data_IF_913572413484
#
_entry.id   IF_913572413484
#
_cell.length_a   1.000
_cell.length_b   1.000
_cell.length_c   1.000
_cell.angle_alpha   90.00
_cell.angle_beta   90.00
_cell.angle_gamma   90.00
#
_symmetry.space_group_name_H-M   'P 1'
#
loop_
_entity.id
_entity.type
_entity.pdbx_description
1 polymer ?
#
# COMPACT_ATOMS: atom_id res chain seq x y z
N UNK A 1 6.37 38.51 20.39
CA UNK A 1 5.76 38.74 19.19
C UNK A 1 5.14 37.67 19.21
N UNK A 2 3.94 37.34 19.65
CA UNK A 2 2.99 35.92 19.86
C UNK A 2 1.67 35.90 18.96
N UNK A 3 1.23 35.47 18.08
CA UNK A 3 0.49 35.34 17.69
C UNK A 3 -0.10 34.02 18.03
N UNK A 4 -2.11 34.36 18.42
CA UNK A 4 -2.43 32.87 19.12
C UNK A 4 -2.98 32.55 18.03
N UNK A 5 -2.91 30.87 17.34
CA UNK A 5 -4.22 30.52 16.18
C UNK A 5 -5.23 29.98 17.56
N UNK A 6 -6.26 30.50 16.87
CA UNK A 6 -7.81 30.62 17.22
C UNK A 6 -8.29 30.04 15.92
N UNK A 7 -9.28 28.85 16.08
CA UNK A 7 -9.66 28.15 15.51
C UNK A 7 -11.39 28.89 15.55
N UNK A 8 -12.08 28.81 14.25
CA UNK A 8 -13.40 29.36 14.38
C UNK A 8 -14.18 28.05 14.24
N UNK A 9 -15.18 27.61 14.91
CA UNK A 9 -16.08 26.44 15.19
C UNK A 9 -16.62 26.41 13.96
N UNK A 10 -17.08 25.57 13.47
CA UNK A 10 -17.28 25.00 11.68
C UNK A 10 -18.70 24.58 12.28
N UNK A 11 -19.68 25.24 11.68
CA UNK A 11 -21.13 25.06 12.08
C UNK A 11 -22.02 24.01 11.20
N UNK A 12 -22.19 22.79 11.37
CA UNK A 12 -22.55 21.73 11.04
C UNK A 12 -24.33 21.82 10.32
N UNK A 13 -24.22 21.95 8.56
CA UNK A 13 -25.61 22.13 9.00
C UNK A 13 -27.00 20.60 9.22
N UNK A 14 -28.10 21.34 9.13
CA UNK A 14 -29.13 20.09 9.92
C UNK A 14 -28.71 19.08 8.82
N UNK A 15 -28.64 17.90 8.94
CA UNK A 15 -28.83 16.54 8.76
C UNK A 15 -30.29 16.51 8.60
N UNK A 16 -30.31 16.32 6.91
CA UNK A 16 -31.53 16.07 6.18
C UNK A 16 -31.62 14.44 5.77
N UNK A 17 -32.46 13.40 5.77
CA UNK A 17 -31.56 12.05 5.79
C UNK A 17 -31.87 11.46 4.72
N UNK A 18 -32.70 12.27 3.47
CA UNK A 18 -33.55 11.64 2.14
C UNK A 18 -32.77 12.54 0.87
N UNK A 19 -31.64 12.59 1.03
CA UNK A 19 -31.49 12.88 -0.90
C UNK A 19 -29.76 12.35 -1.36
N UNK A 20 -30.10 11.21 -1.88
CA UNK A 20 -29.18 10.45 -2.68
C UNK A 20 -27.78 11.75 -3.73
N UNK A 21 -27.54 12.40 -3.27
CA UNK A 21 -26.40 13.23 -4.14
C UNK A 21 -25.48 14.30 -3.30
N UNK A 22 -24.12 13.35 -3.17
CA UNK A 22 -23.33 14.29 -2.88
C UNK A 22 -22.86 15.03 -3.78
N UNK A 23 -23.05 16.55 -3.91
CA UNK A 23 -22.53 17.40 -4.18
C UNK A 23 -21.26 17.96 -4.29
N UNK A 24 -20.36 17.94 -4.69
CA UNK A 24 -18.73 17.93 -4.95
C UNK A 24 -19.19 19.86 -5.00
N UNK A 25 -18.85 20.42 -3.75
CA UNK A 25 -19.09 22.35 -4.04
C UNK A 25 -17.36 22.31 -4.30
N UNK A 26 -16.75 22.65 -5.44
CA UNK A 26 -16.05 23.00 -5.62
C UNK A 26 -16.49 25.03 -5.80
N UNK A 27 -16.40 25.71 -4.84
CA UNK A 27 -16.47 27.06 -5.52
C UNK A 27 -15.47 27.42 -6.36
N UNK A 28 -16.03 27.66 -7.55
CA UNK A 28 -15.11 28.58 -8.79
C UNK A 28 -15.51 29.91 -8.47
N UNK A 29 -14.42 30.98 -8.79
CA UNK A 29 -14.77 32.29 -8.80
C UNK A 29 -15.90 32.28 -10.20
N UNK A 30 -16.72 33.40 -9.18
CA UNK A 30 -17.37 33.83 -10.49
C UNK A 30 -17.49 33.59 -12.20
N UNK A 31 -18.71 33.61 -12.33
CA UNK A 31 -18.64 33.68 -14.18
C UNK A 31 -18.68 32.54 -15.66
N UNK A 32 -20.08 31.43 -15.34
CA UNK A 32 -20.14 30.99 -16.76
C UNK A 32 -21.19 30.05 -16.70
N UNK A 33 -22.31 30.34 -17.05
CA UNK A 33 -23.22 29.28 -17.20
C UNK A 33 -22.74 28.05 -18.15
N UNK A 34 -22.73 26.79 -18.06
CA UNK A 34 -22.09 25.95 -18.50
C UNK A 34 -23.36 24.54 -18.63
N UNK A 35 -23.81 24.22 -19.69
CA UNK A 35 -24.72 23.07 -20.23
C UNK A 35 -24.24 21.91 -19.69
N UNK A 36 -25.46 21.19 -19.47
CA UNK A 36 -25.56 19.69 -18.79
C UNK A 36 -25.07 19.07 -19.82
N UNK A 37 -23.51 18.62 -19.34
CA UNK A 37 -22.73 17.45 -19.71
C UNK A 37 -23.46 16.36 -19.00
N UNK A 38 -24.49 15.76 -19.91
CA UNK A 38 -24.62 14.06 -19.61
C UNK A 38 -23.52 12.89 -19.03
N UNK A 39 -22.69 13.65 -18.04
CA UNK A 39 -21.80 12.44 -17.47
C UNK A 39 -22.22 11.19 -17.23
N UNK A 40 -21.99 10.06 -18.26
CA UNK A 40 -22.39 8.80 -18.00
C UNK A 40 -22.18 8.16 -16.65
N UNK A 41 -23.25 7.98 -15.75
CA UNK A 41 -23.18 7.44 -14.29
C UNK A 41 -22.11 6.70 -14.03
N UNK A 42 -20.91 7.79 -13.72
CA UNK A 42 -19.84 7.09 -12.55
C UNK A 42 -20.53 6.86 -11.03
N UNK A 43 -21.33 5.69 -10.81
CA UNK A 43 -21.61 5.17 -9.75
C UNK A 43 -20.78 5.52 -8.61
N UNK A 44 -20.45 6.71 -7.99
CA UNK A 44 -20.38 6.57 -6.61
C UNK A 44 -20.79 5.59 -5.86
N UNK A 45 -19.59 4.74 -5.81
CA UNK A 45 -19.83 3.89 -4.43
C UNK A 45 -20.09 4.64 -2.91
N UNK A 46 -21.43 5.20 -2.63
CA UNK A 46 -21.70 5.84 -1.41
C UNK A 46 -21.02 4.63 -0.02
N UNK A 47 -19.55 5.32 0.27
CA UNK A 47 -19.55 4.64 0.99
C UNK A 47 -20.99 4.66 2.44
N UNK A 48 -21.05 3.57 2.80
CA UNK A 48 -21.85 3.74 3.79
C UNK A 48 -21.49 3.90 4.96
N UNK A 49 -21.50 5.61 5.92
CA UNK A 49 -20.99 5.96 7.22
C UNK A 49 -20.56 4.93 8.16
N UNK A 50 -22.04 3.56 8.02
CA UNK A 50 -21.18 2.53 8.37
C UNK A 50 -19.43 1.90 7.39
N UNK A 51 -18.57 1.72 8.71
CA UNK A 51 -17.43 1.43 8.07
C UNK A 51 -17.57 0.13 7.25
N UNK A 52 -16.61 -0.57 6.54
CA UNK A 52 -17.19 -1.62 5.98
C UNK A 52 -16.71 -2.88 6.95
N UNK A 53 -18.19 -3.10 7.14
CA UNK A 53 -18.10 -4.96 8.31
C UNK A 53 -16.82 -5.45 7.63
N UNK A 54 -16.08 -5.53 7.93
CA UNK A 54 -14.71 -6.51 7.69
C UNK A 54 -15.69 -7.59 8.89
N UNK A 55 -16.05 -8.83 8.54
CA UNK A 55 -16.52 -9.72 9.65
C UNK A 55 -15.44 -10.19 10.71
N UNK A 56 -14.21 -10.06 9.77
CA UNK A 56 -13.08 -10.96 10.31
C UNK A 56 -11.73 -10.33 11.38
N UNK A 57 -12.32 -8.61 11.26
CA UNK A 57 -11.62 -8.20 12.06
C UNK A 57 -12.34 -7.80 13.35
N UNK A 58 -13.26 -8.38 13.81
CA UNK A 58 -13.63 -8.01 14.92
C UNK A 58 -13.72 -9.78 15.65
N UNK A 59 -13.22 -10.76 15.00
CA UNK A 59 -12.68 -11.75 15.28
C UNK A 59 -11.08 -12.03 15.32
N UNK A 60 -10.27 -11.03 15.62
CA UNK A 60 -9.17 -11.17 15.68
C UNK A 60 -8.78 -11.86 17.14
N UNK A 61 -9.34 -11.75 18.00
CA UNK A 61 -9.64 -11.87 19.81
C UNK A 61 -9.97 -13.37 19.35
N UNK A 62 -10.55 -13.61 18.56
CA UNK A 62 -11.51 -15.08 18.21
C UNK A 62 -10.50 -16.31 17.76
N UNK A 63 -9.28 -15.63 16.71
CA UNK A 63 -7.83 -16.45 16.36
C UNK A 63 -7.00 -16.84 17.57
N UNK A 64 -6.76 -17.97 17.62
CA UNK A 64 -5.56 -18.71 18.16
C UNK A 64 -4.29 -17.73 18.16
N UNK A 65 -3.81 -16.80 19.17
CA UNK A 65 -2.68 -16.42 18.87
C UNK A 65 -1.29 -17.42 18.38
N UNK A 66 -0.83 -16.64 17.33
CA UNK A 66 -0.02 -17.49 16.76
C UNK A 66 -0.21 -18.58 15.29
N UNK A 67 -1.58 -18.25 15.26
CA UNK A 67 -2.43 -19.01 13.92
C UNK A 67 -1.79 -18.38 12.87
N UNK A 68 -2.33 -18.62 11.83
CA UNK A 68 -2.18 -18.04 10.42
C UNK A 68 -3.25 -16.75 10.25
N UNK A 69 -4.66 -17.22 10.36
CA UNK A 69 -5.25 -16.17 10.21
C UNK A 69 -4.98 -15.14 11.44
N UNK A 70 -4.61 -15.28 12.52
CA UNK A 70 -4.31 -14.31 13.64
C UNK A 70 -2.99 -13.66 13.22
N UNK A 71 -1.97 -13.79 12.30
CA UNK A 71 -1.02 -13.01 11.59
C UNK A 71 -1.46 -12.52 9.89
N UNK A 72 -2.63 -13.16 9.22
CA UNK A 72 -3.11 -12.37 8.01
C UNK A 72 -4.04 -11.37 8.70
N UNK A 73 -4.55 -11.41 9.57
CA UNK A 73 -5.58 -10.20 10.47
C UNK A 73 -4.65 -8.95 10.77
N UNK A 74 -3.56 -9.18 11.14
CA UNK A 74 -2.31 -8.50 11.68
C UNK A 74 -1.43 -7.65 10.00
N UNK A 75 -1.28 -8.58 9.13
CA UNK A 75 -0.93 -7.27 8.13
C UNK A 75 -2.48 -6.98 7.62
N UNK A 76 -3.40 -7.14 7.69
CA UNK A 76 -4.69 -6.89 7.02
C UNK A 76 -4.11 -4.95 8.08
N UNK A 77 -4.28 -5.21 9.57
CA UNK A 77 -4.72 -4.26 10.31
C UNK A 77 -2.91 -3.22 10.48
N UNK A 78 -1.68 -3.50 9.41
CA UNK A 78 -0.78 -3.13 9.91
C UNK A 78 -0.61 -2.40 8.15
N UNK A 79 -1.61 -2.27 7.21
CA UNK A 79 -1.95 -2.17 5.91
C UNK A 79 -1.99 -0.69 6.19
N UNK A 80 -1.52 0.89 5.56
CA UNK A 80 -1.85 1.57 5.64
C UNK A 80 -3.21 2.23 3.98
N UNK A 81 -3.38 3.28 4.53
CA UNK A 81 -4.77 3.67 3.52
C UNK A 81 -4.53 3.59 1.90
N UNK A 82 -3.24 3.75 2.02
CA UNK A 82 -2.63 4.09 0.65
C UNK A 82 -2.12 2.62 0.31
N UNK A 83 -1.99 1.72 0.69
CA UNK A 83 -1.98 0.18 0.12
C UNK A 83 -0.25 -0.14 0.71
N UNK A 84 0.44 0.35 1.30
CA UNK A 84 1.93 0.46 1.79
C UNK A 84 1.77 -0.18 3.07
N UNK A 85 3.12 -0.97 3.36
CA UNK A 85 3.24 -1.23 4.91
C UNK A 85 4.71 -0.04 5.43
N UNK A 86 4.60 -0.01 6.82
CA UNK A 86 5.78 0.81 7.13
C UNK A 86 6.75 -0.11 8.30
N UNK A 87 7.69 0.56 7.62
CA UNK A 87 9.18 -0.13 8.01
C UNK A 87 9.09 -0.27 9.94
N UNK A 88 8.33 -0.66 10.52
CA UNK A 88 8.24 -1.14 11.53
C UNK A 88 8.76 -2.46 13.08
N UNK A 89 8.21 -2.28 13.85
CA UNK A 89 8.49 -3.39 14.70
C UNK A 89 7.51 -4.36 14.89
N UNK A 90 5.75 -4.08 14.45
CA UNK A 90 4.81 -4.86 14.50
C UNK A 90 4.63 -4.95 13.11
N UNK A 91 5.23 -4.71 12.08
CA UNK A 91 5.51 -5.71 10.98
C UNK A 91 6.35 -6.60 10.93
N UNK A 92 7.68 -6.56 11.74
CA UNK A 92 8.87 -7.30 11.89
C UNK A 92 8.46 -8.46 12.69
N UNK A 93 7.82 -8.03 14.01
CA UNK A 93 7.13 -9.43 14.27
C UNK A 93 6.17 -10.05 13.59
N UNK A 94 5.60 -9.77 12.55
CA UNK A 94 4.08 -10.22 11.79
C UNK A 94 5.26 -11.04 10.68
N UNK A 95 5.83 -11.07 10.28
CA UNK A 95 7.02 -11.49 9.62
C UNK A 95 7.68 -12.42 10.13
N UNK A 96 7.83 -12.30 11.30
CA UNK A 96 8.70 -14.08 12.39
C UNK A 96 10.18 -13.11 11.46
N UNK A 97 10.65 -11.81 11.90
CA UNK A 97 11.75 -11.22 11.59
C UNK A 97 11.87 -9.99 13.14
N UNK A 98 13.45 -9.79 12.93
CA UNK A 98 13.75 -8.53 13.57
C UNK A 98 13.57 -7.31 12.57
N UNK A 99 13.34 -5.86 12.54
CA UNK A 99 13.29 -4.77 12.52
C UNK A 99 14.93 -4.57 12.25
N UNK A 100 16.16 -5.01 13.30
CA UNK A 100 17.28 -4.73 12.82
C UNK A 100 17.85 -5.70 11.53
N UNK A 101 17.32 -6.82 11.06
CA UNK A 101 17.54 -7.51 10.22
C UNK A 101 16.91 -6.76 8.71
N UNK A 102 15.61 -6.42 8.98
CA UNK A 102 14.65 -5.66 7.87
C UNK A 102 15.12 -4.87 7.60
N UNK A 103 16.10 -3.62 8.10
CA UNK A 103 16.94 -2.63 7.98
C UNK A 103 18.49 -3.28 7.28
N UNK A 104 19.12 -4.19 7.65
CA UNK A 104 20.54 -4.45 7.00
C UNK A 104 20.23 -5.40 6.23
N UNK A 105 19.23 -5.72 5.53
CA UNK A 105 18.83 -6.78 4.08
C UNK A 105 18.45 -5.37 3.24
N UNK A 106 17.92 -4.34 3.69
CA UNK A 106 17.12 -3.12 2.89
C UNK A 106 18.46 -2.87 1.54
N UNK A 107 17.99 -2.85 0.59
CA UNK A 107 18.68 -2.43 -0.65
C UNK A 107 18.96 -1.18 -0.54
N UNK A 108 19.58 -0.05 -0.07
CA UNK A 108 20.05 1.11 -0.16
C UNK A 108 20.97 1.35 -0.92
N UNK A 109 21.76 0.74 -1.78
CA UNK A 109 22.67 0.67 -3.03
C UNK A 109 23.07 -0.56 -3.49
N UNK A 110 22.43 -0.22 -4.63
CA UNK A 110 22.42 -0.94 -6.00
C UNK A 110 23.64 -1.04 -7.15
N UNK A 111 24.75 -1.77 -7.01
CA UNK A 111 26.09 -1.27 -8.42
C UNK A 111 24.85 -1.90 -9.64
N UNK A 112 25.01 -1.36 -10.63
CA UNK A 112 24.14 -0.95 -12.19
C UNK A 112 25.22 -1.73 -13.07
N UNK A 113 25.58 -2.57 -13.60
CA UNK A 113 25.99 -2.69 -14.98
C UNK A 113 25.02 -3.19 -15.93
N UNK A 114 24.87 -2.09 -16.86
CA UNK A 114 23.82 -2.36 -18.23
C UNK A 114 24.93 -2.74 -18.98
N UNK A 115 24.98 -3.88 -19.38
CA UNK A 115 25.86 -4.42 -20.92
C UNK A 115 25.05 -3.92 -22.11
N UNK A 116 25.13 -2.84 -22.36
CA UNK A 116 25.30 -1.92 -23.85
C UNK A 116 25.98 -2.44 -25.00
N UNK A 117 26.04 -2.96 -25.79
CA UNK A 117 25.93 -3.98 -26.52
C UNK A 117 26.87 -3.07 -27.84
N UNK A 118 26.78 -1.75 -27.56
CA UNK A 118 27.57 -0.99 -28.68
C UNK A 118 28.32 0.43 -28.16
N UNK A 119 28.53 0.03 -26.82
CA UNK A 119 29.63 0.73 -26.37
C UNK A 119 30.92 -0.15 -25.36
N UNK A 120 32.11 -0.20 -25.91
CA UNK A 120 33.08 -1.11 -25.05
C UNK A 120 33.88 0.12 -23.82
N UNK A 121 32.92 1.26 -23.77
CA UNK A 121 33.29 1.71 -22.41
C UNK A 121 32.58 1.33 -21.13
N UNK A 122 33.64 0.54 -20.37
CA UNK A 122 32.49 -0.07 -19.12
C UNK A 122 33.05 1.13 -18.21
N UNK A 123 31.75 2.35 -17.60
CA UNK A 123 32.12 2.92 -16.69
C UNK A 123 30.27 2.44 -15.86
N UNK A 124 31.44 1.79 -14.61
CA UNK A 124 30.20 1.47 -13.71
C UNK A 124 29.06 2.61 -13.55
N UNK A 125 27.53 2.40 -14.16
CA UNK A 125 26.95 3.57 -13.57
C UNK A 125 26.77 3.38 -11.91
N UNK A 126 26.89 3.68 -11.20
CA UNK A 126 26.36 3.93 -10.11
C UNK A 126 25.11 4.55 -9.82
N UNK A 127 24.17 3.37 -10.21
CA UNK A 127 22.92 3.90 -10.20
C UNK A 127 22.53 3.47 -8.39
N UNK A 128 22.40 4.85 -7.21
CA UNK A 128 22.27 4.38 -5.74
C UNK A 128 20.69 4.21 -5.90
N UNK A 129 19.70 3.34 -6.06
CA UNK A 129 18.98 2.72 -5.70
C UNK A 129 18.34 2.76 -4.28
N UNK A 130 18.15 3.89 -3.63
CA UNK A 130 17.69 4.36 -2.31
C UNK A 130 15.86 3.62 -2.31
N UNK A 131 15.89 2.59 -1.61
CA UNK A 131 13.98 1.77 -2.03
C UNK A 131 13.64 2.87 -0.91
N UNK A 132 12.85 2.70 -0.64
CA UNK A 132 12.11 3.38 0.23
C UNK A 132 11.53 2.70 1.17
N UNK A 133 11.87 3.03 2.28
CA UNK A 133 11.93 1.71 3.63
C UNK A 133 10.41 0.91 3.36
N UNK A 134 9.23 2.12 3.52
CA UNK A 134 7.96 1.56 3.70
C UNK A 134 7.93 0.20 1.65
N UNK A 135 8.38 0.65 0.88
CA UNK A 135 8.44 -0.41 -0.33
C UNK A 135 9.04 -1.34 -0.12
N UNK A 136 10.43 -1.46 0.28
CA UNK A 136 10.66 -2.45 1.08
C UNK A 136 10.05 -3.20 2.02
N UNK A 137 9.67 -3.18 2.79
CA UNK A 137 8.12 -3.37 3.90
C UNK A 137 7.27 -4.19 3.51
N UNK A 138 6.34 -2.78 2.22
CA UNK A 138 5.30 -3.54 1.43
C UNK A 138 5.85 -4.83 0.78
N UNK A 139 6.82 -4.63 -0.27
CA UNK A 139 7.05 -5.94 -0.47
C UNK A 139 7.34 -7.31 -0.01
N UNK A 140 7.91 -7.13 1.32
CA UNK A 140 8.00 -8.42 2.25
C UNK A 140 6.88 -8.88 2.43
N UNK A 141 5.64 -7.85 2.87
CA UNK A 141 4.39 -8.74 3.48
C UNK A 141 3.70 -9.07 2.00
N UNK A 142 4.05 -8.40 1.13
CA UNK A 142 3.19 -9.11 0.09
C UNK A 142 3.99 -10.58 -0.37
N UNK A 143 5.23 -10.78 -0.47
CA UNK A 143 5.56 -11.74 -0.32
C UNK A 143 5.49 -12.82 0.62
N UNK A 144 5.90 -12.56 1.70
CA UNK A 144 4.77 -13.75 2.77
C UNK A 144 3.92 -13.78 2.55
N UNK A 145 2.55 -12.98 2.54
CA UNK A 145 0.98 -13.28 2.23
C UNK A 145 0.81 -14.42 1.01
N UNK A 146 1.67 -14.28 -0.26
CA UNK A 146 1.91 -15.90 -1.02
C UNK A 146 2.41 -16.59 -0.37
N UNK A 147 3.46 -16.68 0.56
CA UNK A 147 4.32 -17.92 0.55
C UNK A 147 3.38 -18.51 1.56
N UNK A 148 2.64 -17.62 2.61
CA UNK A 148 1.92 -18.39 3.96
C UNK A 148 0.53 -18.21 4.00
N UNK A 149 0.10 -17.21 3.40
CA UNK A 149 -0.64 -16.96 3.29
C UNK A 149 -2.44 -17.50 2.44
N UNK A 150 -1.67 -18.38 1.67
CA UNK A 150 -2.46 -19.18 0.79
C UNK A 150 -4.05 -19.56 0.80
N UNK A 151 -4.15 -20.25 1.75
CA UNK A 151 -5.50 -20.80 2.20
C UNK A 151 -6.41 -19.41 2.40
N UNK A 152 -6.07 -17.74 3.05
CA UNK A 152 -6.63 -17.42 2.84
C UNK A 152 -6.77 -16.22 2.10
N UNK A 153 -6.20 -16.67 0.61
CA UNK A 153 -6.50 -15.97 -0.23
C UNK A 153 -7.34 -14.29 -0.02
N UNK A 154 -8.76 -15.15 -0.24
CA UNK A 154 -9.96 -13.80 -0.42
C UNK A 154 -9.77 -13.23 1.38
N UNK A 155 -8.85 -13.25 1.78
CA UNK A 155 -8.91 -12.13 2.79
C UNK A 155 -8.41 -11.25 2.57
N UNK A 156 -7.03 -11.46 1.33
CA UNK A 156 -6.01 -10.55 1.38
C UNK A 156 -5.77 -10.36 0.18
N UNK A 157 -6.55 -10.54 -0.67
CA UNK A 157 -6.00 -10.38 -2.32
C UNK A 157 -6.63 -8.89 -2.78
N UNK A 158 -7.21 -8.18 -1.90
CA UNK A 158 -7.50 -7.00 -2.42
C UNK A 158 -6.36 -6.00 -1.68
N UNK A 159 -5.58 -6.56 -0.34
CA UNK A 159 -4.94 -5.80 0.25
C UNK A 159 -3.20 -6.28 -0.94
N UNK A 160 -3.16 -6.62 -1.90
CA UNK A 160 -2.27 -7.23 -2.53
C UNK A 160 -2.36 -6.61 -3.64
N UNK A 161 -3.35 -5.84 -4.54
CA UNK A 161 -3.71 -5.20 -5.24
C UNK A 161 -3.63 -3.59 -5.15
N UNK A 162 -3.90 -3.37 -3.92
CA UNK A 162 -3.42 -1.74 -3.21
C UNK A 162 -2.04 -1.87 -3.15
N UNK A 163 -1.44 -2.47 -2.63
CA UNK A 163 0.04 -2.64 -2.51
C UNK A 163 0.76 -2.81 -3.71
N UNK A 164 0.18 -3.22 -4.23
CA UNK A 164 1.26 -2.98 -6.24
C UNK A 164 0.89 -2.24 -6.84
N UNK A 165 -0.37 -1.92 -6.71
CA UNK A 165 -0.33 -0.39 -7.71
C UNK A 165 0.63 0.32 -6.73
N UNK A 166 0.43 0.37 -5.62
CA UNK A 166 1.27 1.56 -4.57
C UNK A 166 2.94 1.44 -5.02
N UNK A 167 3.86 0.18 -4.95
CA UNK A 167 4.92 0.08 -5.58
C UNK A 167 5.23 0.19 -6.90
N UNK A 168 4.09 0.41 -7.75
CA UNK A 168 4.43 0.49 -9.28
C UNK A 168 4.66 2.56 -9.42
N UNK A 169 3.38 3.08 -8.36
CA UNK A 169 3.57 4.44 -8.68
C UNK A 169 4.34 5.03 -7.82
N UNK A 170 5.42 3.72 -6.81
CA UNK A 170 6.31 4.72 -5.96
C UNK A 170 7.42 4.28 -6.54
N UNK A 171 7.57 4.20 -8.28
CA UNK A 171 9.07 3.99 -8.57
C UNK A 171 9.58 3.07 -8.49
N UNK A 172 9.43 1.89 -8.27
CA UNK A 172 9.96 0.61 -7.64
C UNK A 172 10.66 0.11 -9.17
N UNK A 173 11.99 0.41 -9.64
CA UNK A 173 12.56 -0.17 -10.44
C UNK A 173 12.99 -1.47 -9.71
N UNK A 174 13.33 -2.38 -11.16
CA UNK A 174 13.98 -3.79 -10.50
C UNK A 174 13.23 -4.55 -9.99
N UNK A 175 12.00 -5.07 -9.94
CA UNK A 175 11.25 -5.63 -8.92
C UNK A 175 12.28 -7.17 -9.03
N UNK A 176 12.77 -7.49 -10.13
CA UNK A 176 13.52 -9.06 -10.19
C UNK A 176 14.44 -8.87 -9.08
N UNK A 177 15.38 -8.23 -8.96
CA UNK A 177 16.70 -8.04 -7.75
C UNK A 177 16.14 -7.99 -6.33
N UNK A 178 15.77 -7.16 -6.44
CA UNK A 178 14.76 -7.22 -4.82
C UNK A 178 13.63 -8.19 -4.48
N UNK A 179 12.97 -8.76 -5.37
CA UNK A 179 12.52 -9.95 -5.31
C UNK A 179 13.20 -10.98 -4.49
N UNK A 180 14.05 -11.21 -5.33
CA UNK A 180 15.69 -11.91 -5.07
C UNK A 180 16.19 -12.21 -3.81
N UNK A 181 16.47 -10.90 -3.14
CA UNK A 181 17.39 -10.12 -2.00
C UNK A 181 15.86 -10.78 -0.74
N UNK A 182 14.19 -10.42 -1.35
CA UNK A 182 13.27 -10.23 0.17
C UNK A 182 12.97 -11.79 0.26
N UNK A 183 12.90 -12.64 -1.02
CA UNK A 183 12.72 -14.57 -1.15
C UNK A 183 13.88 -14.95 -0.15
N UNK A 184 15.09 -14.53 -0.60
CA UNK A 184 16.55 -14.75 0.36
C UNK A 184 16.04 -15.31 1.77
N UNK A 185 16.12 -13.47 2.05
CA UNK A 185 15.74 -13.25 3.36
C UNK A 185 14.68 -13.57 4.24
N UNK A 186 13.14 -13.88 3.51
CA UNK A 186 12.19 -14.59 4.08
C UNK A 186 12.22 -16.36 4.13
N UNK A 187 13.54 -16.56 3.15
CA UNK A 187 13.61 -18.01 3.08
C UNK A 187 12.07 -18.67 2.49
N UNK A 188 12.04 -17.80 1.25
CA UNK A 188 10.49 -17.88 0.21
C UNK A 188 11.13 -18.42 -1.08
N UNK A 189 10.00 -18.70 -1.71
CA UNK A 189 10.43 -19.24 -3.38
C UNK A 189 9.10 -18.43 -4.33
N UNK A 190 8.48 -17.38 -3.94
CA UNK A 190 7.36 -16.65 -4.59
C UNK A 190 7.99 -16.32 -6.04
N UNK A 191 6.95 -16.02 -6.84
CA UNK A 191 7.49 -15.51 -8.31
C UNK A 191 7.24 -14.18 -8.47
N UNK A 192 8.08 -13.84 -9.13
CA UNK A 192 8.02 -11.78 -9.27
C UNK A 192 6.56 -11.86 -10.37
N UNK A 193 5.90 -12.61 -10.90
CA UNK A 193 4.90 -12.45 -11.59
C UNK A 193 3.44 -12.06 -9.93
N UNK A 194 3.71 -11.77 -8.89
CA UNK A 194 2.74 -11.33 -8.13
C UNK A 194 2.82 -9.69 -8.02
N UNK A 195 3.68 -9.26 -8.80
CA UNK A 195 3.79 -7.30 -8.65
C UNK A 195 3.24 -7.40 -9.74
N UNK A 196 2.75 -8.09 -10.89
CA UNK A 196 2.46 -7.40 -12.10
C UNK A 196 0.86 -7.02 -12.01
N UNK A 197 0.37 -5.91 -12.70
CA UNK A 197 -0.01 -5.15 -12.58
C UNK A 197 -1.58 -5.99 -13.21
N UNK A 198 -2.62 -6.41 -12.51
CA UNK A 198 -4.14 -8.00 -13.28
C UNK A 198 -5.17 -6.69 -14.15
N UNK A 199 -5.13 -6.87 -14.88
CA UNK A 199 -6.05 -6.28 -15.92
C UNK A 199 -7.78 -6.41 -15.49
#
# INVERSE_FOLDING_TARGET
MVLPCSGAPVSQPPRNVNMSYCAIMARMPEGAHQERYHSQRMKCVIHTDSPPDLPNIRKLHTYEKGSMEHTVAQLILLQNANGSWDMNEDLAKVLGTSLEDMKAVHPTEGKYGEEDSYNQNYFIKTVIYVLEPSAWATMLAVIWLHANGKELKCEWELLERKAVVWLHNNTVRGFTRLMRTANKFLNTTVSACIFTLKD
#
